data_IF_340811717219
#
_entry.id   IF_340811717219
#
_cell.length_a   1.000
_cell.length_b   1.000
_cell.length_c   1.000
_cell.angle_alpha   90.00
_cell.angle_beta   90.00
_cell.angle_gamma   90.00
#
_symmetry.space_group_name_H-M   'P 1'
#
loop_
_entity.id
_entity.type
_entity.pdbx_description
1 polymer ?
#
# COMPACT_ATOMS: atom_id res chain seq x y z
N UNK A 1 4.34 -7.15 -25.30
CA UNK A 1 5.13 -7.88 -24.54
C UNK A 1 4.93 -7.22 -22.88
N UNK A 2 4.95 -5.82 -22.97
CA UNK A 2 4.75 -5.49 -21.28
C UNK A 2 4.12 -5.99 -20.40
N UNK A 3 2.49 -6.28 -20.83
CA UNK A 3 1.83 -6.98 -20.26
C UNK A 3 2.12 -8.34 -19.01
N UNK A 4 2.56 -8.96 -19.42
CA UNK A 4 2.56 -10.24 -19.00
C UNK A 4 4.00 -10.31 -18.03
N UNK A 5 4.76 -9.76 -18.39
CA UNK A 5 5.80 -9.33 -17.11
C UNK A 5 5.35 -8.47 -16.11
N UNK A 6 4.54 -7.19 -16.15
CA UNK A 6 4.19 -6.37 -15.38
C UNK A 6 2.76 -7.07 -14.54
N UNK A 7 1.58 -8.02 -14.89
CA UNK A 7 1.21 -8.76 -14.13
C UNK A 7 1.89 -10.04 -13.09
N UNK A 8 2.58 -10.62 -13.71
CA UNK A 8 3.49 -11.05 -12.69
C UNK A 8 4.20 -10.65 -11.98
N UNK A 9 4.85 -9.55 -12.22
CA UNK A 9 5.90 -8.52 -10.71
C UNK A 9 5.02 -8.23 -9.87
N UNK A 10 3.69 -7.89 -10.59
CA UNK A 10 2.54 -7.45 -9.60
C UNK A 10 2.04 -8.49 -8.32
N UNK A 11 1.74 -9.25 -8.89
CA UNK A 11 1.57 -10.99 -8.23
C UNK A 11 2.57 -11.39 -7.41
N UNK A 12 3.72 -11.22 -7.62
CA UNK A 12 5.09 -11.64 -6.80
C UNK A 12 5.15 -10.52 -6.04
N UNK A 13 5.00 -9.64 -6.21
CA UNK A 13 5.51 -8.20 -4.63
C UNK A 13 4.00 -8.34 -3.86
N UNK A 14 2.90 -8.62 -4.32
CA UNK A 14 1.79 -8.54 -3.50
C UNK A 14 2.09 -9.99 -2.75
N UNK A 15 2.24 -11.03 -3.27
CA UNK A 15 2.46 -12.60 -2.36
C UNK A 15 3.57 -12.24 -1.12
N UNK A 16 4.65 -11.65 -1.93
CA UNK A 16 5.62 -11.00 -0.89
C UNK A 16 5.57 -10.02 0.22
N UNK A 17 5.04 -8.78 0.04
CA UNK A 17 3.98 -8.23 1.07
C UNK A 17 3.07 -9.33 1.86
N UNK A 18 2.30 -10.10 1.14
CA UNK A 18 1.86 -10.85 2.16
C UNK A 18 2.64 -11.45 3.22
N UNK A 19 3.41 -11.97 2.62
CA UNK A 19 4.10 -12.84 3.41
C UNK A 19 5.17 -12.00 4.62
N UNK A 20 5.37 -10.44 4.43
CA UNK A 20 6.07 -9.70 5.12
C UNK A 20 4.49 -9.87 6.38
N UNK A 21 3.72 -8.83 5.93
CA UNK A 21 2.78 -8.77 6.95
C UNK A 21 1.85 -10.06 7.65
N UNK A 22 2.13 -11.58 6.96
CA UNK A 22 2.21 -12.48 8.42
C UNK A 22 3.30 -12.60 9.00
N UNK A 23 4.45 -12.55 9.01
CA UNK A 23 5.61 -12.42 10.09
C UNK A 23 5.31 -11.01 10.81
N UNK A 24 4.86 -10.09 10.11
CA UNK A 24 4.18 -8.71 11.27
C UNK A 24 3.13 -9.40 12.23
N UNK A 25 2.26 -10.20 11.92
CA UNK A 25 1.36 -10.63 12.97
C UNK A 25 1.93 -11.52 13.88
N UNK A 26 2.73 -12.15 13.25
CA UNK A 26 3.76 -13.16 14.08
C UNK A 26 4.42 -11.90 15.64
N UNK A 27 4.87 -11.02 15.11
CA UNK A 27 5.85 -10.51 15.60
C UNK A 27 5.03 -9.50 16.53
N UNK A 28 3.62 -9.28 16.52
CA UNK A 28 2.75 -8.09 17.01
C UNK A 28 2.94 -7.69 18.58
N UNK A 29 3.53 -8.84 19.36
CA UNK A 29 3.86 -8.72 21.20
C UNK A 29 5.09 -7.84 21.53
N UNK A 30 5.60 -7.97 20.01
CA UNK A 30 7.04 -7.36 20.49
C UNK A 30 7.60 -5.83 20.19
N UNK A 31 6.06 -5.35 19.37
CA UNK A 31 6.08 -3.71 19.27
C UNK A 31 6.01 -2.94 20.30
N UNK A 32 6.32 -1.87 19.97
CA UNK A 32 6.02 -1.06 21.49
C UNK A 32 4.64 -0.36 21.30
N UNK A 33 3.62 -0.71 20.36
CA UNK A 33 2.84 -0.36 20.29
C UNK A 33 1.45 -1.56 19.35
N UNK A 34 1.80 -2.71 20.05
CA UNK A 34 0.39 -3.88 19.64
C UNK A 34 -0.65 -3.55 19.12
N UNK A 35 -1.08 -2.82 19.15
CA UNK A 35 -2.56 -2.59 18.36
C UNK A 35 -2.14 -1.78 17.00
N UNK A 36 -1.26 -1.23 17.00
CA UNK A 36 -0.82 -0.62 15.94
C UNK A 36 0.10 -1.78 14.36
N UNK A 37 0.53 -2.67 15.46
CA UNK A 37 1.31 -3.56 14.85
C UNK A 37 0.33 -4.59 14.45
N UNK A 38 -1.08 -4.75 15.18
CA UNK A 38 -2.42 -5.41 14.43
C UNK A 38 -2.47 -4.96 13.16
N UNK A 39 -2.45 -3.40 13.10
CA UNK A 39 -2.70 -2.75 11.76
C UNK A 39 -1.86 -2.54 10.75
N UNK A 40 -0.94 -2.51 10.87
CA UNK A 40 0.15 -2.92 10.09
C UNK A 40 0.02 -4.38 9.65
N UNK A 41 -0.09 -5.31 10.32
CA UNK A 41 -0.35 -6.80 9.67
C UNK A 41 -1.17 -6.55 8.66
N UNK A 42 -2.89 -6.06 9.12
CA UNK A 42 -4.05 -6.00 8.52
C UNK A 42 -4.23 -5.21 6.94
N UNK A 43 -3.19 -4.34 7.00
CA UNK A 43 -2.59 -3.41 6.13
C UNK A 43 -1.65 -3.78 4.72
N UNK A 44 -0.74 -4.64 5.59
CA UNK A 44 -0.03 -5.25 4.91
C UNK A 44 -0.69 -6.23 4.25
N UNK A 45 -1.40 -7.27 4.61
CA UNK A 45 -2.51 -8.56 4.29
C UNK A 45 -3.32 -7.89 2.84
N UNK A 46 -4.58 -6.77 3.35
CA UNK A 46 -4.75 -6.00 2.23
C UNK A 46 -4.20 -5.27 1.31
N UNK A 47 -3.03 -4.79 1.52
CA UNK A 47 -2.09 -4.20 0.42
C UNK A 47 -1.44 -5.47 -0.53
N UNK A 48 -1.02 -6.95 0.13
CA UNK A 48 -0.52 -7.66 -0.28
C UNK A 48 -1.63 -8.15 -1.66
N UNK A 49 -2.85 -8.33 -1.07
CA UNK A 49 -3.84 -8.87 -1.94
C UNK A 49 -4.40 -8.07 -3.16
N UNK A 50 -4.37 -6.43 -2.70
CA UNK A 50 -4.73 -5.62 -4.02
C UNK A 50 -3.71 -5.44 -4.80
N UNK A 51 -2.34 -6.00 -4.74
CA UNK A 51 -1.45 -6.28 -5.61
C UNK A 51 -1.42 -7.32 -6.25
N UNK A 52 -2.04 -8.72 -5.56
CA UNK A 52 -2.41 -9.57 -6.86
C UNK A 52 -3.65 -9.24 -8.03
N UNK A 53 -4.39 -8.99 -6.67
CA UNK A 53 -5.79 -8.67 -8.29
C UNK A 53 -5.34 -7.39 -9.38
N UNK A 54 -5.10 -6.27 -8.47
CA UNK A 54 -4.20 -5.66 -9.69
C UNK A 54 -3.32 -6.47 -10.94
N UNK A 55 -2.67 -7.26 -10.19
CA UNK A 55 -1.89 -8.05 -11.25
C UNK A 55 -2.50 -9.08 -12.44
N UNK A 56 -3.72 -9.96 -11.63
CA UNK A 56 -4.44 -10.42 -12.41
C UNK A 56 -5.41 -9.78 -13.22
N UNK A 57 -5.84 -8.92 -12.81
CA UNK A 57 -6.66 -7.51 -14.13
C UNK A 57 -5.95 -6.58 -15.03
N UNK A 58 -4.61 -7.00 -14.69
CA UNK A 58 -4.00 -5.41 -15.39
C UNK A 58 -4.47 -5.40 -16.93
N UNK A 59 -3.91 -6.64 -18.10
CA UNK A 59 -4.26 -6.87 -19.07
C UNK A 59 -5.56 -5.83 -19.54
N UNK A 60 -6.89 -6.29 -18.22
CA UNK A 60 -7.90 -5.66 -18.16
C UNK A 60 -8.34 -4.11 -18.45
N UNK A 61 -7.06 -3.31 -17.73
CA UNK A 61 -7.11 -2.55 -17.44
C UNK A 61 -7.22 -1.28 -18.46
N UNK A 62 -6.65 -1.78 -19.31
CA UNK A 62 -6.30 -1.28 -21.05
C UNK A 62 -5.52 0.15 -20.70
N UNK A 63 -4.48 0.19 -19.34
CA UNK A 63 -3.13 0.70 -19.33
C UNK A 63 -1.88 0.70 -20.60
N UNK A 64 -1.90 1.69 -20.68
CA UNK A 64 -0.63 1.50 -22.03
C UNK A 64 0.52 2.54 -21.65
N UNK A 65 1.90 2.19 -22.40
CA UNK A 65 2.73 3.28 -22.23
C UNK A 65 3.12 3.87 -21.35
N UNK A 66 3.00 4.94 -21.04
CA UNK A 66 3.72 5.83 -19.89
C UNK A 66 2.76 5.39 -18.62
N UNK A 67 1.37 5.88 -18.54
CA UNK A 67 0.26 5.73 -17.66
C UNK A 67 0.23 4.23 -17.30
N UNK A 68 0.64 3.20 -17.89
CA UNK A 68 0.80 1.75 -17.19
C UNK A 68 2.00 1.95 -16.28
N UNK A 69 3.36 2.33 -16.81
CA UNK A 69 4.41 2.67 -15.67
C UNK A 69 4.03 3.26 -14.72
N UNK A 70 3.01 4.66 -14.48
CA UNK A 70 2.81 5.28 -13.70
C UNK A 70 2.11 4.59 -12.68
N UNK A 71 0.75 4.06 -12.88
CA UNK A 71 -0.05 2.99 -12.24
C UNK A 71 0.39 2.11 -11.75
N UNK A 72 1.44 1.45 -11.91
CA UNK A 72 2.26 0.60 -11.74
C UNK A 72 3.11 0.93 -10.22
N UNK A 73 4.10 1.91 -10.27
CA UNK A 73 4.50 2.07 -9.64
C UNK A 73 4.34 3.04 -8.73
N UNK A 74 2.31 3.74 -8.59
CA UNK A 74 1.77 3.99 -7.63
C UNK A 74 1.06 3.11 -7.16
N UNK A 75 0.22 2.22 -7.58
CA UNK A 75 0.33 0.92 -6.60
C UNK A 75 1.13 0.13 -5.91
N UNK A 76 2.38 0.16 -6.46
CA UNK A 76 3.91 -0.54 -5.69
C UNK A 76 4.29 0.45 -4.65
N UNK A 77 4.22 1.56 -4.87
CA UNK A 77 4.93 2.56 -3.60
C UNK A 77 3.37 2.14 -2.29
N UNK A 78 2.12 2.34 -2.88
CA UNK A 78 1.31 3.09 -1.86
C UNK A 78 1.28 1.34 -0.75
N UNK A 79 0.99 0.64 -1.50
CA UNK A 79 1.28 -1.11 -0.83
C UNK A 79 2.33 -1.09 0.20
N UNK A 80 3.32 -1.04 0.06
CA UNK A 80 4.79 -0.82 0.56
C UNK A 80 5.23 -0.09 1.37
N UNK A 81 4.64 1.45 0.92
CA UNK A 81 4.47 2.52 2.08
C UNK A 81 3.60 2.55 3.29
N UNK A 82 2.55 1.90 2.41
CA UNK A 82 1.54 1.85 3.57
C UNK A 82 1.59 0.67 4.76
N UNK A 83 2.01 -0.31 4.23
CA UNK A 83 2.64 -1.80 5.64
C UNK A 83 3.99 -1.22 6.10
N UNK A 84 5.06 -0.37 5.66
CA UNK A 84 6.23 -0.31 6.19
C UNK A 84 5.96 0.83 7.23
N UNK A 85 5.18 2.11 6.82
CA UNK A 85 5.55 3.09 7.78
C UNK A 85 4.05 2.77 8.74
N UNK A 86 3.28 2.09 8.94
CA UNK A 86 2.24 1.90 9.74
C UNK A 86 3.22 0.49 10.95
N UNK A 87 3.82 -0.60 10.36
CA UNK A 87 5.06 -0.97 10.85
C UNK A 87 5.55 0.13 11.92
N UNK A 88 6.56 1.12 11.01
CA UNK A 88 7.48 2.25 12.32
C UNK A 88 6.77 3.07 13.10
N UNK A 89 4.79 3.22 12.53
CA UNK A 89 4.36 4.12 13.58
C UNK A 89 3.98 2.75 15.28
N UNK A 90 4.07 1.48 14.31
CA UNK A 90 3.84 0.56 15.53
C UNK A 90 5.60 0.16 16.47
N UNK A 91 6.57 0.53 15.90
CA UNK A 91 7.86 0.32 16.55
C UNK A 91 8.06 1.81 17.61
N UNK A 92 7.56 2.60 16.65
CA UNK A 92 7.93 4.21 17.07
C UNK A 92 6.97 4.78 18.14
N UNK A 93 6.28 3.75 18.45
CA UNK A 93 4.61 4.78 18.92
C UNK A 93 3.85 6.16 18.56
N UNK A 94 4.32 6.20 17.38
CA UNK A 94 3.11 6.97 17.07
C UNK A 94 1.67 7.21 16.62
N UNK A 95 1.34 8.22 16.99
CA UNK A 95 -0.16 8.71 16.85
C UNK A 95 -0.77 9.77 16.14
N UNK A 96 -0.05 10.47 15.83
CA UNK A 96 -0.83 11.88 15.49
C UNK A 96 -1.95 12.09 14.42
N UNK A 97 -1.92 11.15 13.16
CA UNK A 97 -2.46 10.92 12.61
C UNK A 97 -3.52 9.75 12.59
N UNK A 98 -2.82 8.75 13.58
CA UNK A 98 -4.07 7.33 14.00
C UNK A 98 -4.29 7.53 15.01
N UNK A 99 -4.80 8.46 15.83
CA UNK A 99 -5.27 8.30 17.29
C UNK A 99 -6.03 7.20 18.41
N UNK A 100 -6.89 6.81 17.43
CA UNK A 100 -7.54 5.23 17.99
C UNK A 100 -6.31 4.02 18.30
N UNK A 101 -5.55 4.33 17.31
CA UNK A 101 -4.93 2.87 16.80
C UNK A 101 -3.39 3.35 18.13
N UNK A 102 -3.10 4.67 18.39
CA UNK A 102 -2.18 5.51 18.45
C UNK A 102 -2.48 5.67 20.38
N UNK A 103 -3.42 5.46 20.73
CA UNK A 103 -4.24 5.81 22.11
C UNK A 103 -3.12 5.26 23.19
N UNK A 104 -2.98 6.66 23.87
CA UNK A 104 -1.78 6.08 25.31
C UNK A 104 -0.33 5.74 24.79
N UNK A 105 0.11 6.33 23.55
CA UNK A 105 1.56 6.54 22.73
C UNK A 105 1.80 7.88 22.35
N UNK A 106 3.01 7.64 22.69
CA UNK A 106 3.61 9.27 21.56
C UNK A 106 5.10 9.21 21.50
N UNK A 107 5.37 9.75 20.17
CA UNK A 107 6.66 9.60 20.13
C UNK A 107 7.02 11.20 19.59
N UNK A 108 8.53 11.11 19.31
CA UNK A 108 9.39 12.29 19.05
C UNK A 108 8.38 13.20 17.89
N UNK A 109 8.89 14.62 18.04
CA UNK A 109 8.18 15.55 16.91
C UNK A 109 8.68 15.48 15.80
N UNK A 110 9.84 14.43 15.32
CA UNK A 110 10.64 14.44 14.21
C UNK A 110 10.03 13.19 13.87
N UNK A 111 9.89 11.72 14.51
CA UNK A 111 8.84 11.16 14.25
C UNK A 111 7.80 10.64 13.85
N UNK A 112 7.11 11.37 14.23
CA UNK A 112 5.14 12.08 14.01
C UNK A 112 5.33 12.54 12.36
N UNK A 113 6.33 13.87 12.02
CA UNK A 113 6.69 14.21 11.06
C UNK A 113 6.92 13.34 10.20
N UNK A 114 8.21 12.39 10.48
CA UNK A 114 8.40 11.94 8.90
C UNK A 114 7.14 10.72 8.89
N UNK A 115 6.31 10.19 10.00
CA UNK A 115 5.47 9.14 9.45
C UNK A 115 4.71 9.79 8.97
N UNK A 116 4.06 10.44 9.45
CA UNK A 116 2.77 11.68 9.05
C UNK A 116 3.38 12.35 7.56
N UNK A 117 4.28 12.37 6.62
CA UNK A 117 4.59 12.94 5.51
C UNK A 117 4.40 11.33 4.78
N UNK A 118 4.71 10.42 4.89
CA UNK A 118 4.74 9.23 3.95
C UNK A 118 3.18 8.69 4.24
N UNK A 119 2.88 8.95 5.22
CA UNK A 119 0.93 8.39 5.39
C UNK A 119 0.48 9.13 3.94
N UNK A 120 0.61 10.72 4.40
CA UNK A 120 -0.86 11.67 3.05
C UNK A 120 0.07 11.32 1.82
N UNK A 121 1.70 10.97 1.60
CA UNK A 121 2.03 11.33 0.14
C UNK A 121 1.74 9.76 -0.17
N UNK A 122 1.50 8.33 0.34
CA UNK A 122 0.65 7.15 0.12
C UNK A 122 -0.32 7.11 -0.25
N UNK A 123 -1.22 7.84 0.81
CA UNK A 123 -2.56 8.29 0.10
C UNK A 123 -3.24 8.92 -1.11
N UNK A 124 -2.25 9.60 -1.29
CA UNK A 124 -2.41 10.81 -2.43
C UNK A 124 -1.92 9.88 -3.63
N UNK A 125 -1.08 8.45 -3.49
CA UNK A 125 -0.10 8.33 -4.76
C UNK A 125 -2.01 7.16 -4.51
N UNK A 126 -1.73 6.15 -3.91
CA UNK A 126 -3.52 5.09 -4.04
C UNK A 126 -4.58 5.94 -4.77
N UNK A 127 -4.44 7.21 -4.48
CA UNK A 127 -5.85 7.98 -4.90
C UNK A 127 -6.02 8.13 -6.38
N UNK A 128 -4.87 8.70 -6.41
CA UNK A 128 -4.54 9.24 -7.70
C UNK A 128 -4.33 6.97 -9.08
N UNK A 129 -3.67 6.30 -8.44
CA UNK A 129 -4.03 4.93 -8.90
C UNK A 129 -4.84 4.78 -9.56
N UNK A 130 -6.03 4.28 -8.25
CA UNK A 130 -7.17 3.90 -8.60
C UNK A 130 -8.01 5.36 -9.09
N UNK A 131 -8.15 6.40 -9.26
CA UNK A 131 -8.67 7.39 -10.31
C UNK A 131 -8.12 6.97 -11.96
N UNK A 132 -6.83 6.80 -11.96
CA UNK A 132 -6.51 6.35 -13.39
C UNK A 132 -7.03 5.35 -13.93
N UNK A 133 -6.88 4.01 -12.98
CA UNK A 133 -8.01 3.08 -13.39
C UNK A 133 -9.23 3.64 -13.91
N UNK A 134 -10.00 3.85 -12.78
CA UNK A 134 -11.08 4.34 -13.07
C UNK A 134 -11.50 5.00 -14.66
N UNK A 135 -10.86 5.85 -14.70
CA UNK A 135 -10.51 6.88 -16.26
C UNK A 135 -9.92 5.79 -17.29
N UNK A 136 -9.37 4.79 -17.33
CA UNK A 136 -9.07 4.08 -17.84
C UNK A 136 -10.04 3.00 -18.67
N UNK A 137 -10.67 2.87 -17.79
CA UNK A 137 -11.86 1.94 -17.90
C UNK A 137 -13.11 2.13 -18.81
N UNK A 138 -13.21 2.98 -18.43
CA UNK A 138 -14.27 4.66 -18.89
C UNK A 138 -13.79 4.48 -20.57
N UNK A 139 -12.87 5.03 -20.64
CA UNK A 139 -12.57 4.98 -22.35
C UNK A 139 -12.46 3.80 -23.38
N UNK A 140 -12.59 2.65 -22.61
CA UNK A 140 -12.48 1.15 -23.33
C UNK A 140 -13.96 0.89 -23.91
N UNK A 141 -15.30 1.51 -23.37
CA UNK A 141 -16.50 1.66 -23.69
C UNK A 141 -16.87 2.44 -24.29
N UNK A 142 -16.23 3.09 -25.53
CA UNK A 142 -16.48 4.16 -26.30
C UNK A 142 -16.34 3.48 -27.79
N UNK A 143 -16.73 3.02 -28.67
CA UNK A 143 -17.16 2.20 -29.71
C UNK A 143 -16.25 3.15 -30.93
N UNK A 144 -15.64 2.96 -31.51
CA UNK A 144 -14.52 3.06 -32.43
C UNK A 144 -15.11 3.92 -33.68
#
# INVERSE_FOLDING_TARGET
MVSKDTNRTLMRWGFFLLLCALVTGLAVPGFTNPRMAVSAHLEGVMNGLLLVIVGLVWSHLGLSGRLAKIVFWLFAYAAFANWGVTTLAAALGTSRLTPMAGAGYSASPMQENVVQVIQVSLALAVITAVALVVYSLRRRNEPA
#
